data_IF_124262635796
#
_entry.id   IF_124262635796
#
_cell.length_a   1.000
_cell.length_b   1.000
_cell.length_c   1.000
_cell.angle_alpha   90.00
_cell.angle_beta   90.00
_cell.angle_gamma   90.00
#
_symmetry.space_group_name_H-M   'P 1'
#
loop_
_entity.id
_entity.type
_entity.pdbx_description
1 polymer ?
#
# COMPACT_ATOMS: atom_id res chain seq x y z
N UNK A 1 -22.00 -81.25 -23.44
CA UNK A 1 -22.20 -79.79 -23.97
C UNK A 1 -21.59 -79.24 -22.32
N UNK A 2 -21.40 -77.99 -22.71
CA UNK A 2 -20.55 -77.18 -21.55
C UNK A 2 -21.66 -76.11 -21.44
N UNK A 3 -21.84 -76.13 -20.16
CA UNK A 3 -22.52 -74.83 -19.26
C UNK A 3 -21.50 -73.88 -19.29
N UNK A 4 -21.60 -72.57 -19.60
CA UNK A 4 -20.91 -71.31 -19.20
C UNK A 4 -21.68 -70.63 -18.04
N UNK A 5 -20.06 -70.56 -17.31
CA UNK A 5 -20.68 -69.34 -16.08
C UNK A 5 -20.77 -68.08 -16.76
N UNK A 6 -21.63 -67.26 -16.50
CA UNK A 6 -22.01 -66.05 -16.41
C UNK A 6 -20.89 -64.97 -16.09
N UNK A 7 -19.75 -63.94 -16.46
CA UNK A 7 -19.31 -63.27 -15.28
C UNK A 7 -20.01 -61.87 -15.04
N UNK A 8 -20.28 -61.02 -13.87
CA UNK A 8 -20.68 -60.37 -13.49
C UNK A 8 -19.86 -59.47 -13.70
N UNK A 9 -19.43 -58.79 -14.63
CA UNK A 9 -17.74 -57.46 -14.25
C UNK A 9 -18.05 -56.76 -15.56
N UNK A 10 -19.03 -55.89 -15.56
CA UNK A 10 -18.30 -54.81 -16.97
C UNK A 10 -19.59 -53.75 -16.27
N UNK A 11 -19.62 -53.22 -15.54
CA UNK A 11 -20.04 -51.77 -15.27
C UNK A 11 -19.67 -50.92 -13.89
N UNK A 12 -18.22 -51.26 -13.73
CA UNK A 12 -17.56 -50.25 -12.88
C UNK A 12 -15.94 -49.71 -13.63
N UNK A 13 -15.75 -49.83 -14.95
CA UNK A 13 -14.89 -49.42 -15.51
C UNK A 13 -15.27 -48.35 -16.08
N UNK A 14 -16.34 -48.18 -16.74
CA UNK A 14 -17.06 -47.36 -17.44
C UNK A 14 -16.96 -45.71 -16.81
N UNK A 15 -16.94 -45.48 -15.21
CA UNK A 15 -17.74 -44.56 -14.59
C UNK A 15 -16.17 -44.38 -14.20
N UNK A 16 -14.82 -44.60 -14.28
CA UNK A 16 -13.92 -44.24 -13.38
C UNK A 16 -13.13 -43.82 -14.57
N UNK A 17 -13.13 -43.54 -15.50
CA UNK A 17 -12.61 -43.03 -16.41
C UNK A 17 -13.49 -41.77 -16.87
N UNK A 18 -14.39 -41.25 -16.19
CA UNK A 18 -15.40 -40.09 -16.36
C UNK A 18 -15.14 -39.23 -15.27
N UNK A 19 -14.33 -39.36 -14.27
CA UNK A 19 -14.04 -39.05 -12.79
C UNK A 19 -12.80 -38.50 -12.93
N UNK A 20 -11.80 -39.56 -14.21
CA UNK A 20 -10.31 -38.69 -13.99
C UNK A 20 -10.31 -37.44 -15.18
N UNK A 21 -11.56 -37.26 -16.22
CA UNK A 21 -11.31 -36.08 -16.97
C UNK A 21 -11.72 -34.62 -16.43
N UNK A 22 -12.74 -34.63 -15.63
CA UNK A 22 -12.90 -33.70 -15.07
C UNK A 22 -12.15 -33.28 -13.61
N UNK A 23 -10.67 -33.49 -13.23
CA UNK A 23 -9.95 -33.04 -12.13
C UNK A 23 -9.01 -32.19 -12.93
N UNK A 24 -8.49 -32.20 -14.24
CA UNK A 24 -7.98 -31.55 -15.12
C UNK A 24 -8.62 -29.91 -15.58
N UNK A 25 -9.66 -29.30 -14.96
CA UNK A 25 -10.67 -28.24 -15.26
C UNK A 25 -10.78 -27.41 -14.03
N UNK A 26 -9.25 -27.19 -13.38
CA UNK A 26 -9.31 -25.72 -12.80
C UNK A 26 -7.82 -25.55 -12.69
N UNK A 27 -7.14 -25.28 -13.42
CA UNK A 27 -5.77 -24.50 -12.97
C UNK A 27 -6.67 -22.97 -13.57
N UNK A 28 -7.51 -22.80 -12.65
CA UNK A 28 -7.91 -21.58 -12.06
C UNK A 28 -6.65 -20.37 -11.96
N UNK A 29 -6.03 -19.46 -13.46
CA UNK A 29 -5.18 -18.84 -12.68
C UNK A 29 -5.47 -17.73 -11.41
N UNK A 30 -5.67 -17.74 -10.65
CA UNK A 30 -6.02 -17.09 -9.27
C UNK A 30 -5.15 -15.66 -9.50
N UNK A 31 -5.78 -14.34 -9.94
CA UNK A 31 -4.23 -13.46 -10.14
C UNK A 31 -3.79 -12.92 -9.00
N UNK A 32 -2.82 -12.95 -8.98
CA UNK A 32 -2.06 -13.00 -7.35
C UNK A 32 -2.27 -11.20 -7.49
N UNK A 33 -2.02 -10.78 -5.96
CA UNK A 33 -2.48 -9.50 -5.69
C UNK A 33 -1.57 -8.71 -6.44
N UNK A 34 0.03 -9.52 -6.43
CA UNK A 34 1.21 -8.53 -7.03
C UNK A 34 0.74 -8.49 -8.62
N UNK A 35 0.30 -9.26 -9.42
CA UNK A 35 -0.85 -9.02 -11.04
C UNK A 35 -1.15 -7.75 -10.98
N UNK A 36 -2.86 -8.07 -9.71
CA UNK A 36 -3.49 -7.12 -9.91
C UNK A 36 -2.98 -5.43 -9.23
N UNK A 37 -2.00 -5.35 -8.40
CA UNK A 37 -1.33 -3.97 -8.46
C UNK A 37 -0.42 -3.76 -9.50
N UNK A 38 0.49 -4.72 -10.55
CA UNK A 38 0.83 -4.39 -11.11
C UNK A 38 0.08 -3.40 -12.23
N UNK A 39 -1.48 -4.27 -12.61
CA UNK A 39 -1.92 -3.96 -13.87
C UNK A 39 -2.77 -2.59 -13.32
N UNK A 40 -2.99 -2.14 -12.06
CA UNK A 40 -3.37 -1.30 -11.38
C UNK A 40 -2.28 0.08 -11.76
N UNK A 41 -1.12 -0.08 -11.57
CA UNK A 41 0.15 0.35 -11.83
C UNK A 41 -0.09 1.19 -13.09
N UNK A 42 0.35 0.18 -14.65
CA UNK A 42 0.27 -0.01 -16.00
C UNK A 42 -0.96 0.86 -16.25
N UNK A 43 -2.28 0.36 -15.87
CA UNK A 43 -3.07 1.74 -16.20
C UNK A 43 -3.24 2.49 -15.74
N UNK A 44 -3.15 3.03 -14.62
CA UNK A 44 -3.15 4.12 -14.00
C UNK A 44 -1.47 5.00 -14.74
N UNK A 45 -0.45 4.41 -15.01
CA UNK A 45 0.64 5.19 -15.78
C UNK A 45 -0.15 5.52 -17.08
N UNK A 46 -0.78 4.81 -18.32
CA UNK A 46 -1.54 4.92 -19.21
C UNK A 46 -2.17 5.99 -19.44
N UNK A 47 -2.99 6.38 -18.30
CA UNK A 47 -4.38 6.90 -18.69
C UNK A 47 -3.81 8.24 -17.97
N UNK A 48 -2.56 8.66 -16.96
CA UNK A 48 -2.35 9.85 -16.52
C UNK A 48 -1.35 10.67 -17.15
N UNK A 49 -1.51 12.54 -17.67
CA UNK A 49 -0.93 12.79 -17.88
C UNK A 49 0.75 13.14 -16.91
N UNK A 50 1.91 13.96 -17.55
CA UNK A 50 3.08 13.71 -16.54
C UNK A 50 2.75 15.29 -15.62
N UNK A 51 3.14 14.65 -14.46
CA UNK A 51 3.33 16.13 -13.44
C UNK A 51 4.82 16.78 -13.99
N UNK A 52 5.99 16.06 -14.20
CA UNK A 52 7.15 16.58 -14.45
C UNK A 52 7.98 15.25 -15.39
N UNK A 53 8.42 15.51 -16.81
CA UNK A 53 9.36 14.66 -17.73
C UNK A 53 10.87 14.28 -17.40
N UNK A 54 11.26 13.15 -17.28
CA UNK A 54 12.47 13.14 -17.41
C UNK A 54 13.38 14.32 -17.95
N UNK A 55 13.36 15.11 -19.32
CA UNK A 55 14.13 15.63 -19.45
C UNK A 55 13.42 17.54 -19.08
N UNK A 56 12.52 17.75 -18.46
CA UNK A 56 12.37 18.59 -17.60
C UNK A 56 13.22 18.59 -16.75
N UNK A 57 13.17 17.91 -15.69
CA UNK A 57 13.89 16.91 -14.56
C UNK A 57 15.65 17.42 -14.79
N UNK A 58 15.94 16.83 -15.71
CA UNK A 58 17.48 16.80 -15.98
C UNK A 58 18.10 18.52 -16.47
N UNK A 59 17.21 19.24 -16.40
CA UNK A 59 17.56 20.80 -16.41
C UNK A 59 18.10 21.14 -15.55
N UNK A 60 17.58 20.79 -13.98
CA UNK A 60 18.31 21.34 -12.52
C UNK A 60 19.11 20.31 -12.07
N UNK A 61 19.96 20.89 -11.32
CA UNK A 61 21.51 20.08 -10.64
C UNK A 61 20.40 19.04 -9.57
N UNK A 62 20.67 18.03 -9.57
CA UNK A 62 20.01 17.18 -8.59
C UNK A 62 20.42 17.32 -7.20
N UNK A 63 21.23 17.96 -6.89
CA UNK A 63 21.51 17.47 -5.50
C UNK A 63 20.70 18.72 -5.15
N UNK A 64 20.56 19.79 -5.89
CA UNK A 64 19.44 21.14 -4.70
C UNK A 64 18.03 20.84 -4.83
N UNK A 65 17.56 19.29 -5.97
CA UNK A 65 16.16 18.56 -5.77
C UNK A 65 16.13 17.87 -4.53
N UNK A 66 17.13 17.28 -3.74
CA UNK A 66 17.10 16.98 -2.88
C UNK A 66 17.03 17.54 -1.29
N UNK A 67 16.70 16.52 -0.17
CA UNK A 67 16.21 17.36 1.11
C UNK A 67 17.70 17.73 1.45
N UNK A 68 18.71 16.84 1.33
CA UNK A 68 20.19 16.85 1.61
C UNK A 68 20.93 17.93 1.52
N UNK A 69 20.26 18.88 0.68
CA UNK A 69 21.04 20.27 0.11
C UNK A 69 20.66 21.29 1.36
N UNK A 70 19.67 20.94 2.50
CA UNK A 70 19.56 21.73 3.45
C UNK A 70 20.89 21.82 4.86
N UNK A 71 21.48 21.38 4.57
CA UNK A 71 22.45 20.79 5.50
C UNK A 71 23.78 21.00 5.16
N UNK A 72 24.54 21.38 6.04
CA UNK A 72 26.23 21.29 5.42
C UNK A 72 26.69 20.39 5.28
N UNK A 73 27.59 20.20 4.47
CA UNK A 73 28.51 19.03 3.77
C UNK A 73 29.50 18.66 4.46
N UNK A 74 29.24 18.24 5.41
CA UNK A 74 30.10 17.24 6.36
C UNK A 74 30.78 16.38 5.67
N UNK A 75 30.50 15.99 4.33
CA UNK A 75 31.72 15.09 3.56
C UNK A 75 32.33 15.76 3.17
N UNK A 76 32.27 16.74 2.32
CA UNK A 76 33.62 17.55 2.05
C UNK A 76 34.46 18.70 3.28
N UNK A 77 33.79 19.29 4.19
CA UNK A 77 34.14 20.01 5.07
C UNK A 77 34.27 19.61 6.61
N UNK A 78 35.01 19.96 7.12
CA UNK A 78 35.07 20.27 8.20
C UNK A 78 34.26 21.28 9.22
N UNK A 79 33.94 21.18 10.16
CA UNK A 79 33.55 22.07 11.50
C UNK A 79 34.54 23.28 11.60
N UNK A 80 36.01 22.97 11.14
CA UNK A 80 37.04 24.09 11.34
C UNK A 80 36.47 24.67 10.01
N UNK A 81 36.57 24.13 8.53
CA UNK A 81 36.23 24.45 7.49
C UNK A 81 34.93 25.84 7.71
N UNK A 82 33.43 25.18 8.16
CA UNK A 82 32.49 26.08 8.09
C UNK A 82 32.47 27.35 9.41
N UNK A 83 33.43 26.92 10.32
CA UNK A 83 33.82 28.36 11.21
C UNK A 83 34.64 29.15 10.26
N UNK A 84 35.51 28.92 9.63
CA UNK A 84 36.24 30.09 8.74
C UNK A 84 35.33 30.23 8.23
N UNK A 85 34.57 29.90 7.18
CA UNK A 85 33.36 30.41 6.30
C UNK A 85 32.53 31.14 6.86
N UNK A 86 32.04 30.70 8.28
CA UNK A 86 31.35 31.92 9.10
C UNK A 86 31.90 32.75 9.54
N UNK A 87 32.97 32.96 9.93
CA UNK A 87 34.03 34.26 10.64
C UNK A 87 34.00 35.17 8.91
N UNK A 88 34.32 34.32 7.93
CA UNK A 88 34.86 35.34 6.78
C UNK A 88 33.37 35.93 6.22
N UNK A 89 31.99 35.16 6.28
CA UNK A 89 30.74 36.00 6.16
C UNK A 89 30.26 36.78 7.18
N UNK A 90 30.34 36.82 8.69
CA UNK A 90 30.00 37.52 9.31
C UNK A 90 31.02 38.79 9.61
N UNK A 91 32.39 38.32 9.46
CA UNK A 91 33.03 39.58 9.67
C UNK A 91 33.64 40.64 8.83
N UNK A 92 33.19 40.23 7.40
CA UNK A 92 33.75 40.54 5.69
C UNK A 92 35.25 40.30 5.56
N UNK A 93 35.96 39.41 6.41
CA UNK A 93 37.27 38.95 6.30
C UNK A 93 37.66 38.32 5.53
N UNK A 94 38.99 38.61 4.66
CA UNK A 94 39.64 37.71 3.41
C UNK A 94 40.20 36.26 4.77
N UNK A 95 39.81 35.56 4.08
CA UNK A 95 40.64 34.13 4.87
C UNK A 95 40.80 33.39 4.07
N UNK A 96 42.27 32.84 3.81
CA UNK A 96 42.91 31.75 3.04
C UNK A 96 42.51 30.58 3.76
N UNK A 97 41.98 29.29 3.34
CA UNK A 97 41.96 27.87 3.37
C UNK A 97 42.77 27.23 2.18
N UNK A 98 43.59 25.88 2.50
CA UNK A 98 44.28 25.40 1.37
C UNK A 98 43.41 24.62 1.03
N UNK A 99 41.92 24.04 0.99
CA UNK A 99 40.47 24.25 0.32
C UNK A 99 40.10 24.74 -0.82
N UNK A 100 40.65 24.55 -1.84
CA UNK A 100 39.97 25.59 -2.82
C UNK A 100 38.37 25.39 -3.05
N UNK A 101 37.90 24.68 -2.37
CA UNK A 101 36.25 24.59 -2.18
C UNK A 101 35.54 25.75 -1.54
N UNK A 102 36.10 25.36 -0.39
CA UNK A 102 36.07 26.56 0.83
C UNK A 102 36.40 27.87 0.50
N UNK A 103 37.74 27.92 -0.30
CA UNK A 103 38.04 29.57 -0.72
C UNK A 103 37.05 29.97 -1.71
N UNK A 104 36.70 29.44 -2.70
CA UNK A 104 35.13 29.78 -3.85
C UNK A 104 34.39 30.25 -2.58
N UNK A 105 33.43 29.59 -1.44
CA UNK A 105 32.51 30.01 -0.94
C UNK A 105 32.77 30.94 -0.18
N UNK A 106 34.19 31.17 0.48
CA UNK A 106 34.79 32.53 0.69
C UNK A 106 34.96 33.77 0.43
N UNK A 107 35.04 33.44 -1.22
CA UNK A 107 34.84 34.56 -2.26
C UNK A 107 33.55 34.52 -2.70
N UNK A 108 32.50 34.00 -2.42
CA UNK A 108 30.91 34.35 -2.54
C UNK A 108 30.53 34.95 -1.34
N UNK A 109 30.91 34.31 -0.26
CA UNK A 109 30.68 35.03 1.26
C UNK A 109 31.15 36.86 1.48
N UNK A 110 32.15 36.57 1.09
CA UNK A 110 33.34 38.39 0.84
C UNK A 110 32.18 39.48 -0.50
N UNK A 111 32.15 38.85 -1.39
CA UNK A 111 31.12 39.54 -2.42
C UNK A 111 29.92 39.68 -2.03
N UNK A 112 29.15 39.09 -1.36
CA UNK A 112 28.08 39.36 -0.87
C UNK A 112 27.95 40.36 0.26
N UNK A 113 29.11 40.23 1.34
CA UNK A 113 29.12 41.24 2.51
C UNK A 113 30.09 42.62 1.57
N UNK A 114 30.39 42.87 0.60
CA UNK A 114 30.83 44.35 0.36
C UNK A 114 29.63 44.81 -1.00
N UNK A 115 28.75 44.02 -1.03
CA UNK A 115 27.56 44.25 -1.82
C UNK A 115 28.23 44.32 -3.46
N UNK A 116 28.73 43.57 -3.68
CA UNK A 116 28.90 43.20 -4.85
C UNK A 116 28.46 42.15 -5.55
N UNK A 117 27.87 42.27 -6.60
CA UNK A 117 26.60 41.35 -7.51
C UNK A 117 26.90 40.91 -7.99
N UNK A 118 26.66 39.54 -8.14
CA UNK A 118 27.13 38.90 -9.17
C UNK A 118 26.21 38.29 -10.60
N UNK A 119 27.15 38.02 -11.37
CA UNK A 119 26.58 37.81 -12.75
C UNK A 119 25.27 36.55 -12.76
N UNK A 120 24.62 36.35 -13.35
CA UNK A 120 23.70 35.43 -13.41
C UNK A 120 24.79 33.94 -14.02
N UNK A 121 25.69 33.98 -14.62
CA UNK A 121 26.40 33.37 -15.01
C UNK A 121 27.10 32.71 -14.21
N UNK A 122 27.37 33.22 -13.23
CA UNK A 122 28.04 33.05 -11.76
C UNK A 122 27.90 31.53 -11.61
N UNK A 123 25.99 31.32 -11.41
CA UNK A 123 25.74 30.29 -10.75
C UNK A 123 25.52 28.99 -11.35
N UNK A 124 25.78 29.13 -12.78
CA UNK A 124 26.18 27.87 -13.66
C UNK A 124 27.47 27.53 -13.80
N UNK A 125 28.86 28.46 -13.71
CA UNK A 125 29.65 28.40 -14.18
C UNK A 125 30.71 27.32 -12.82
N UNK A 126 30.10 28.02 -11.74
CA UNK A 126 29.81 27.57 -10.28
C UNK A 126 29.59 26.15 -9.54
N UNK A 127 30.26 25.42 -8.37
CA UNK A 127 29.66 24.72 -7.55
C UNK A 127 28.28 25.67 -7.32
N UNK A 128 26.96 24.99 -7.15
CA UNK A 128 25.57 24.61 -6.97
C UNK A 128 25.25 25.15 -5.59
N UNK A 129 25.80 24.19 -4.35
CA UNK A 129 25.74 24.23 -2.84
C UNK A 129 26.62 24.70 -2.03
N UNK A 130 25.87 25.78 -1.08
CA UNK A 130 26.81 26.21 -0.61
C UNK A 130 27.33 24.82 1.21
N UNK A 131 28.54 24.95 1.43
CA UNK A 131 28.84 24.45 2.14
C UNK A 131 28.39 24.60 3.10
N UNK A 132 27.45 25.23 4.23
CA UNK A 132 27.31 25.40 5.26
C UNK A 132 25.39 25.27 4.99
N UNK A 133 24.95 24.56 3.89
CA UNK A 133 23.95 23.87 3.30
C UNK A 133 22.89 25.19 2.80
N UNK A 134 22.49 25.15 1.97
CA UNK A 134 21.50 25.51 0.83
C UNK A 134 22.00 25.80 -0.54
N UNK A 135 21.28 26.09 -1.06
CA UNK A 135 22.01 26.92 -2.86
C UNK A 135 22.76 28.29 -2.59
N UNK A 136 24.00 28.56 -3.45
CA UNK A 136 24.56 29.99 -3.69
C UNK A 136 23.18 30.89 -3.94
N UNK A 137 22.69 30.32 -5.20
CA UNK A 137 21.33 31.28 -5.58
C UNK A 137 20.36 31.36 -3.72
N UNK A 138 20.27 30.62 -3.37
CA UNK A 138 19.26 31.07 -2.55
C UNK A 138 19.55 31.88 -1.47
N UNK A 139 21.20 32.00 -1.34
CA UNK A 139 21.77 33.03 -0.30
C UNK A 139 22.00 34.37 -1.16
N UNK A 140 22.19 34.49 -2.07
CA UNK A 140 21.96 35.18 -3.17
C UNK A 140 21.08 36.12 -3.23
N UNK A 141 20.05 35.37 -3.53
CA UNK A 141 18.53 35.63 -3.64
C UNK A 141 17.46 36.43 -2.48
N UNK A 142 18.28 35.76 -1.33
CA UNK A 142 18.39 36.42 -0.05
C UNK A 142 18.45 37.80 0.50
N UNK A 143 19.39 37.95 -0.12
CA UNK A 143 20.48 39.43 -0.04
C UNK A 143 19.90 40.14 -0.86
N UNK A 144 19.98 39.65 -1.98
CA UNK A 144 19.37 40.98 -3.19
C UNK A 144 17.70 40.96 -3.87
N UNK A 145 17.09 41.50 -3.07
CA UNK A 145 15.70 41.60 -3.26
C UNK A 145 15.13 42.18 -4.74
N UNK A 146 15.94 42.89 -4.97
CA UNK A 146 15.57 43.72 -6.69
C UNK A 146 16.22 43.32 -7.15
N UNK A 147 16.43 42.61 -7.97
CA UNK A 147 16.94 41.71 -8.70
C UNK A 147 16.13 42.19 -10.42
N UNK A 148 16.89 42.30 -11.50
CA UNK A 148 16.18 42.32 -12.71
C UNK A 148 15.46 41.01 -13.53
N UNK A 149 14.31 41.38 -13.59
CA UNK A 149 13.56 39.75 -14.02
C UNK A 149 14.42 38.91 -14.62
N UNK A 150 15.31 39.35 -16.12
CA UNK A 150 15.91 38.51 -16.57
C UNK A 150 16.78 38.12 -16.06
N UNK A 151 17.80 38.63 -15.23
CA UNK A 151 18.50 37.90 -14.09
C UNK A 151 17.74 37.05 -13.19
N UNK A 152 16.81 37.06 -12.62
CA UNK A 152 16.12 36.28 -11.69
C UNK A 152 15.78 34.74 -12.39
N UNK A 153 15.30 34.89 -13.90
CA UNK A 153 15.08 34.05 -14.91
C UNK A 153 16.08 32.50 -15.31
N UNK A 154 17.21 33.43 -14.80
CA UNK A 154 18.78 32.45 -15.15
C UNK A 154 19.12 31.89 -14.06
N UNK A 155 18.75 32.96 -12.67
CA UNK A 155 19.25 32.36 -11.59
C UNK A 155 18.68 31.49 -10.92
N UNK A 156 17.16 31.41 -11.09
CA UNK A 156 16.06 30.68 -10.48
C UNK A 156 16.38 28.83 -10.73
N UNK A 157 16.53 28.54 -11.69
CA UNK A 157 16.78 26.76 -11.71
C UNK A 157 18.20 26.75 -10.78
N UNK A 158 19.02 27.45 -10.29
CA UNK A 158 20.12 27.26 -9.44
C UNK A 158 19.71 27.56 -7.57
N UNK A 159 17.84 27.69 -7.53
CA UNK A 159 17.88 27.67 -6.23
C UNK A 159 17.43 26.20 -5.75
N UNK A 160 17.44 26.28 -4.71
CA UNK A 160 16.78 24.69 -3.61
C UNK A 160 15.68 24.64 -3.97
N UNK A 161 15.01 23.69 -4.20
CA UNK A 161 13.72 23.65 -4.33
C UNK A 161 12.90 23.96 -3.15
N UNK A 162 13.40 24.16 -1.78
CA UNK A 162 12.81 24.60 -0.77
C UNK A 162 12.37 26.13 -1.13
N UNK A 163 13.05 26.83 -2.11
CA UNK A 163 12.57 28.23 -2.64
C UNK A 163 11.60 28.55 -3.13
N UNK A 164 10.63 29.17 -3.07
CA UNK A 164 9.76 29.45 -4.02
C UNK A 164 9.73 30.13 -5.24
N UNK A 165 11.22 30.37 -5.49
CA UNK A 165 11.56 30.92 -6.48
C UNK A 165 11.68 29.62 -7.78
N UNK A 166 12.02 28.82 -7.05
CA UNK A 166 12.70 27.94 -7.87
C UNK A 166 11.18 26.87 -9.02
N UNK A 167 11.56 26.91 -10.47
CA UNK A 167 10.49 26.49 -11.30
C UNK A 167 9.89 25.40 -10.49
N UNK A 168 10.47 24.25 -10.22
CA UNK A 168 9.67 22.98 -9.65
C UNK A 168 9.56 23.02 -8.06
N UNK A 169 9.36 24.27 -7.53
CA UNK A 169 9.03 24.14 -6.46
C UNK A 169 7.54 23.85 -6.28
N UNK A 170 6.19 24.34 -7.30
CA UNK A 170 5.19 24.22 -7.32
C UNK A 170 4.61 22.95 -7.63
N UNK A 171 5.49 22.05 -8.33
CA UNK A 171 5.36 20.52 -9.05
C UNK A 171 6.24 20.05 -7.56
N UNK A 172 7.01 20.05 -7.20
CA UNK A 172 7.48 19.11 -5.84
C UNK A 172 7.57 19.60 -4.52
N UNK A 173 7.38 20.71 -4.25
CA UNK A 173 7.73 21.54 -2.99
C UNK A 173 5.99 21.05 -2.22
N UNK A 174 5.09 20.26 -2.68
CA UNK A 174 4.01 19.81 -1.89
C UNK A 174 4.40 18.15 -1.37
N UNK A 175 5.19 17.58 -2.08
CA UNK A 175 5.67 16.72 -1.68
C UNK A 175 6.53 16.85 -0.05
N UNK A 176 6.49 15.39 1.02
CA UNK A 176 7.58 15.53 1.80
C UNK A 176 9.01 15.65 1.39
N UNK A 177 10.12 15.78 1.82
CA UNK A 177 11.23 15.82 2.07
C UNK A 177 11.53 14.09 1.14
N UNK A 178 10.77 13.49 2.12
CA UNK A 178 11.26 11.93 2.09
C UNK A 178 10.80 11.39 1.05
N UNK A 179 9.15 11.60 0.59
CA UNK A 179 8.39 10.93 -0.83
C UNK A 179 9.47 11.50 -1.86
N UNK A 180 9.81 12.87 -1.88
CA UNK A 180 10.53 13.67 -3.26
C UNK A 180 12.01 12.85 -2.85
N UNK A 181 12.12 13.15 -2.13
CA UNK A 181 13.39 12.16 -2.17
C UNK A 181 13.79 10.47 -2.66
N UNK A 182 12.66 9.82 -2.09
CA UNK A 182 12.62 8.41 -2.54
C UNK A 182 12.20 8.25 -3.86
N UNK A 183 11.11 9.25 -4.82
CA UNK A 183 10.71 9.59 -6.17
C UNK A 183 11.93 9.68 -7.21
N UNK A 184 12.99 11.09 -6.68
CA UNK A 184 13.86 11.12 -7.37
C UNK A 184 15.00 10.12 -7.12
N UNK A 185 15.44 9.78 -6.25
CA UNK A 185 16.13 7.79 -6.05
C UNK A 185 15.65 7.19 -6.59
N UNK A 186 14.61 7.28 -7.80
CA UNK A 186 13.74 5.87 -8.49
C UNK A 186 13.03 5.27 -7.77
N UNK A 187 12.36 5.52 -6.73
CA UNK A 187 10.88 4.72 -6.30
C UNK A 187 10.06 5.13 -7.38
N UNK A 188 9.37 3.80 -8.13
CA UNK A 188 8.38 3.62 -8.92
C UNK A 188 6.97 4.32 -8.67
N UNK A 189 6.62 4.09 -6.58
CA UNK A 189 5.54 4.51 -6.36
C UNK A 189 5.68 5.21 -5.25
N UNK A 190 5.00 6.46 -4.80
CA UNK A 190 4.45 6.90 -3.50
C UNK A 190 3.56 7.52 -3.15
N UNK A 191 2.63 7.61 -1.89
CA UNK A 191 1.64 7.15 -1.47
C UNK A 191 1.61 8.45 -0.89
N UNK A 192 1.45 9.70 -0.64
CA UNK A 192 0.86 10.85 0.47
C UNK A 192 0.14 11.87 0.17
N UNK A 193 -0.72 11.86 0.75
CA UNK A 193 -1.67 12.61 1.62
C UNK A 193 -3.05 11.82 0.33
N UNK A 194 -3.60 12.65 -0.42
CA UNK A 194 -4.73 11.94 -1.23
C UNK A 194 -3.73 11.44 -2.26
N UNK A 195 -2.65 12.09 -3.07
CA UNK A 195 -2.32 11.84 -4.04
C UNK A 195 -0.86 10.87 -4.28
N UNK A 196 -1.15 9.88 -5.18
CA UNK A 196 -0.42 8.76 -5.79
C UNK A 196 0.82 9.14 -6.50
N UNK A 197 1.52 9.54 -6.46
CA UNK A 197 2.80 9.63 -7.68
C UNK A 197 3.35 8.07 -7.74
N UNK A 198 3.66 8.46 -9.31
CA UNK A 198 4.17 7.27 -10.16
C UNK A 198 5.59 8.06 -10.89
N UNK A 199 6.74 6.85 -10.85
CA UNK A 199 7.57 7.44 -11.52
C UNK A 199 8.27 6.14 -12.34
N UNK A 200 8.73 6.74 -13.10
CA UNK A 200 9.73 5.60 -14.24
C UNK A 200 10.64 6.54 -15.09
N UNK A 201 11.11 5.98 -15.61
CA UNK A 201 12.36 6.60 -16.97
C UNK A 201 12.14 7.62 -17.31
N UNK A 202 10.94 7.89 -17.62
CA UNK A 202 10.60 8.74 -18.43
C UNK A 202 9.80 10.31 -18.13
N UNK A 203 9.74 9.72 -16.56
CA UNK A 203 9.18 11.01 -15.29
C UNK A 203 8.07 10.51 -14.07
N UNK A 204 7.69 11.74 -13.78
CA UNK A 204 6.81 11.52 -12.48
C UNK A 204 5.35 12.24 -13.21
N UNK A 205 4.20 11.08 -12.54
CA UNK A 205 3.13 11.37 -12.82
C UNK A 205 2.39 11.78 -11.24
N UNK A 206 1.54 12.62 -11.08
CA UNK A 206 0.88 12.63 -9.67
C UNK A 206 -0.67 12.54 -10.39
N UNK A 207 -1.29 11.67 -9.61
CA UNK A 207 -2.46 10.56 -9.46
C UNK A 207 -3.12 11.07 -8.12
N UNK A 208 -4.01 11.77 -8.64
CA UNK A 208 -5.48 12.22 -7.57
C UNK A 208 -6.19 11.04 -6.89
N UNK A 209 -6.44 10.93 -5.74
CA UNK A 209 -7.37 10.12 -5.16
C UNK A 209 -8.65 9.96 -5.81
N UNK A 210 -9.45 10.58 -6.66
CA UNK A 210 -10.81 11.08 -7.31
C UNK A 210 -10.37 10.16 -9.09
N UNK A 211 -9.05 9.96 -9.08
CA UNK A 211 -8.78 8.72 -10.02
C UNK A 211 -8.38 7.13 -9.77
N UNK A 212 -7.27 7.36 -8.79
CA UNK A 212 -6.68 6.02 -8.37
C UNK A 212 -7.39 5.23 -7.25
N UNK A 213 -8.27 5.80 -6.36
CA UNK A 213 -9.05 5.07 -5.76
C UNK A 213 -9.88 4.23 -6.75
N UNK A 214 -11.38 5.05 -7.24
CA UNK A 214 -12.16 3.73 -7.88
C UNK A 214 -10.99 2.41 -8.74
N UNK A 215 -10.02 2.93 -9.33
CA UNK A 215 -9.48 1.59 -10.03
C UNK A 215 -8.80 0.84 -8.76
N UNK A 216 -8.41 1.12 -7.50
CA UNK A 216 -7.87 0.47 -6.38
C UNK A 216 -9.13 -0.19 -5.77
N UNK A 217 -10.32 0.29 -6.28
CA UNK A 217 -11.88 -0.20 -5.67
C UNK A 217 -12.14 -1.50 -6.72
N UNK A 218 -12.25 -1.44 -7.80
CA UNK A 218 -12.46 -2.06 -8.90
C UNK A 218 -11.24 -3.48 -9.00
N UNK A 219 -9.88 -3.12 -8.75
CA UNK A 219 -9.18 -4.35 -8.46
C UNK A 219 -8.52 -4.61 -7.17
N UNK A 220 -10.08 -4.72 -6.39
CA UNK A 220 -10.17 -5.03 -4.88
C UNK A 220 -8.76 -5.11 -4.07
N UNK A 221 -8.21 -4.13 -4.16
CA UNK A 221 -6.63 -3.30 -3.34
C UNK A 221 -6.76 -2.53 -2.57
N UNK A 222 -6.19 -2.37 -1.21
CA UNK A 222 -5.87 -1.24 -0.50
C UNK A 222 -4.30 -0.94 -0.67
N UNK A 223 -3.95 0.31 -0.52
CA UNK A 223 -3.01 0.74 -0.60
C UNK A 223 -2.35 1.46 0.30
N UNK A 224 -3.46 1.59 1.55
CA UNK A 224 -2.63 1.59 2.45
C UNK A 224 -3.59 0.95 4.08
N UNK A 225 -3.68 -0.39 3.67
CA UNK A 225 -4.22 -1.44 4.49
C UNK A 225 -3.76 -1.34 5.76
N UNK A 226 -4.32 -2.00 6.97
CA UNK A 226 -3.90 -2.53 8.13
C UNK A 226 -2.96 -3.20 8.26
N UNK A 227 -3.22 -4.97 7.28
CA UNK A 227 -2.90 -5.92 7.23
C UNK A 227 -2.17 -5.87 6.03
N UNK A 228 -0.74 -5.73 5.65
CA UNK A 228 0.20 -5.45 4.56
C UNK A 228 0.60 -7.04 4.60
N UNK A 229 -0.06 -7.07 2.72
CA UNK A 229 0.46 -8.50 2.33
C UNK A 229 1.61 -8.32 1.86
N UNK A 230 2.18 -7.08 1.22
CA UNK A 230 3.31 -6.71 0.78
C UNK A 230 3.50 -5.31 0.60
N UNK A 231 4.86 -4.84 0.68
CA UNK A 231 5.09 -3.24 1.04
C UNK A 231 5.50 -2.79 -0.72
N UNK A 232 5.42 -1.59 -1.30
CA UNK A 232 5.78 -1.12 -2.22
C UNK A 232 6.22 0.22 -1.95
N UNK A 233 7.75 0.30 -2.06
CA UNK A 233 7.52 2.08 -1.54
C UNK A 233 7.49 2.06 -0.49
N UNK A 234 6.36 3.26 0.27
CA UNK A 234 5.82 3.46 1.24
C UNK A 234 4.50 3.25 1.00
N UNK A 235 3.75 1.86 0.26
CA UNK A 235 2.75 1.92 0.02
C UNK A 235 2.80 0.12 0.74
N UNK A 236 1.27 0.18 1.17
CA UNK A 236 0.76 -1.05 1.52
C UNK A 236 -0.14 -2.05 1.34
N UNK A 237 0.13 -2.82 0.10
CA UNK A 237 -0.65 -3.32 -0.93
C UNK A 237 -1.48 -4.51 -0.07
N UNK A 238 -2.28 -4.52 0.12
CA UNK A 238 -3.06 -5.86 0.31
C UNK A 238 -4.58 -5.78 0.31
N UNK A 239 -5.06 -7.30 0.12
CA UNK A 239 -6.54 -6.98 -0.71
C UNK A 239 -7.47 -5.79 -0.05
N UNK A 240 -8.63 -5.14 -0.18
CA UNK A 240 -9.51 -4.38 0.48
C UNK A 240 -10.22 -5.71 1.10
N UNK A 241 -10.31 -5.68 2.70
CA UNK A 241 -10.95 -5.95 3.27
C UNK A 241 -12.61 -5.74 3.07
N UNK A 242 -13.36 -6.07 2.09
CA UNK A 242 -14.62 -6.30 2.03
C UNK A 242 -15.20 -6.84 3.61
N UNK A 243 -15.93 -5.81 4.47
CA UNK A 243 -16.55 -6.60 5.40
C UNK A 243 -17.74 -7.21 5.10
N UNK A 244 -17.24 -8.60 4.29
CA UNK A 244 -18.04 -9.70 3.87
C UNK A 244 -18.59 -9.83 5.49
N UNK A 245 -20.02 -10.25 5.66
CA UNK A 245 -20.10 -10.96 7.11
C UNK A 245 -19.69 -12.37 6.53
N UNK A 246 -18.57 -12.82 8.17
CA UNK A 246 -18.12 -14.17 7.03
C UNK A 246 -18.66 -15.02 6.91
N UNK A 247 -18.62 -15.71 5.92
CA UNK A 247 -19.55 -16.92 5.35
C UNK A 247 -19.67 -17.52 6.63
N UNK A 248 -18.70 -17.94 7.90
CA UNK A 248 -18.42 -18.58 8.97
C UNK A 248 -19.51 -18.25 9.86
N UNK A 249 -19.80 -16.95 9.72
CA UNK A 249 -21.31 -16.33 10.89
C UNK A 249 -22.57 -16.76 9.98
N UNK A 250 -22.47 -17.02 8.75
CA UNK A 250 -23.47 -17.51 7.98
C UNK A 250 -24.12 -18.96 8.30
N UNK A 251 -22.77 -19.37 8.44
CA UNK A 251 -23.10 -21.22 8.14
C UNK A 251 -23.29 -21.57 9.72
N UNK A 252 -22.61 -20.86 10.71
CA UNK A 252 -23.03 -21.44 12.03
C UNK A 252 -24.41 -20.78 12.61
N UNK A 253 -24.83 -19.63 12.31
CA UNK A 253 -26.22 -19.36 12.03
C UNK A 253 -27.19 -20.43 11.80
N UNK A 254 -26.85 -20.64 10.71
CA UNK A 254 -27.99 -21.70 9.75
C UNK A 254 -27.63 -22.86 10.45
N UNK A 255 -26.11 -23.49 10.60
CA UNK A 255 -26.35 -24.79 11.60
C UNK A 255 -26.96 -24.67 13.16
N UNK A 256 -26.83 -23.82 13.50
CA UNK A 256 -27.46 -23.38 15.21
C UNK A 256 -29.28 -23.59 14.77
N UNK A 257 -29.62 -23.01 13.46
CA UNK A 257 -31.34 -23.31 13.29
C UNK A 257 -31.46 -24.95 13.17
N UNK A 258 -30.70 -25.15 12.15
CA UNK A 258 -30.97 -26.81 12.13
C UNK A 258 -30.96 -27.60 12.89
N UNK A 259 -29.93 -27.87 14.00
CA UNK A 259 -29.41 -28.45 15.72
C UNK A 259 -30.78 -28.17 15.86
N UNK A 260 -31.51 -26.82 16.48
CA UNK A 260 -32.53 -26.43 17.30
C UNK A 260 -33.80 -27.07 16.76
N UNK A 261 -33.62 -27.27 15.44
CA UNK A 261 -35.23 -28.09 14.66
C UNK A 261 -35.43 -29.65 14.41
N UNK A 262 -33.99 -30.07 14.67
CA UNK A 262 -33.62 -31.51 15.19
C UNK A 262 -34.04 -31.89 16.30
N UNK A 263 -33.43 -31.25 17.46
CA UNK A 263 -33.99 -31.18 18.51
C UNK A 263 -35.35 -30.79 19.31
N UNK A 264 -36.07 -30.31 17.93
CA UNK A 264 -37.27 -30.01 18.61
C UNK A 264 -37.99 -31.77 18.34
N UNK A 265 -37.67 -31.85 17.22
CA UNK A 265 -38.25 -33.10 16.44
C UNK A 265 -37.91 -34.62 17.55
N UNK A 266 -36.83 -34.18 17.42
CA UNK A 266 -36.10 -35.31 18.78
C UNK A 266 -37.35 -35.29 20.10
N UNK A 267 -37.34 -34.34 21.03
CA UNK A 267 -38.16 -34.23 22.31
C UNK A 267 -39.58 -34.27 21.29
N UNK A 268 -40.44 -34.27 20.66
CA UNK A 268 -41.61 -33.93 20.06
C UNK A 268 -42.07 -35.86 20.10
N UNK A 269 -41.11 -36.83 19.19
CA UNK A 269 -40.84 -38.03 19.55
C UNK A 269 -41.23 -38.63 20.68
N UNK A 270 -39.78 -38.41 21.28
CA UNK A 270 -39.95 -38.48 23.06
C UNK A 270 -41.34 -38.69 24.16
N UNK A 271 -41.85 -37.45 23.36
CA UNK A 271 -43.24 -37.42 24.44
C UNK A 271 -44.09 -38.22 23.20
N UNK A 272 -44.30 -38.45 22.52
CA UNK A 272 -45.13 -39.37 22.07
C UNK A 272 -44.81 -40.69 22.18
N UNK A 273 -43.60 -41.00 22.20
CA UNK A 273 -43.38 -42.31 23.27
C UNK A 273 -43.62 -42.56 24.52
N UNK A 274 -43.12 -41.26 25.45
CA UNK A 274 -43.86 -41.56 26.74
C UNK A 274 -45.42 -41.88 26.88
N UNK A 275 -46.31 -40.66 26.09
CA UNK A 275 -47.35 -41.29 26.12
C UNK A 275 -47.85 -42.53 25.83
N UNK A 276 -47.39 -42.65 24.63
CA UNK A 276 -47.96 -44.23 24.18
C UNK A 276 -47.84 -45.52 24.95
N UNK A 277 -46.64 -45.28 25.98
CA UNK A 277 -46.26 -46.11 26.86
C UNK A 277 -47.68 -46.33 28.01
N UNK A 278 -47.24 -44.80 28.48
CA UNK A 278 -48.77 -44.69 29.12
C UNK A 278 -49.99 -45.21 29.13
N UNK A 279 -50.41 -45.10 27.94
CA UNK A 279 -51.65 -45.14 27.69
C UNK A 279 -51.37 -46.74 27.45
N UNK A 280 -50.77 -47.70 27.06
CA UNK A 280 -50.55 -49.52 27.18
C UNK A 280 -50.11 -49.61 28.82
N UNK A 281 -49.98 -48.61 29.06
CA UNK A 281 -49.52 -49.36 30.69
C UNK A 281 -51.10 -49.51 31.66
N UNK A 282 -51.98 -48.41 30.99
CA UNK A 282 -53.36 -48.04 31.73
C UNK A 282 -54.33 -49.16 30.89
N UNK A 283 -54.08 -49.18 29.94
CA UNK A 283 -55.20 -50.55 28.76
C UNK A 283 -54.47 -51.79 29.21
N UNK A 284 -52.90 -51.99 30.03
CA UNK A 284 -53.15 -53.42 30.73
C UNK A 284 -53.26 -53.24 32.24
N UNK A 285 -53.80 -51.77 32.88
CA UNK A 285 -54.32 -51.50 34.04
C UNK A 285 -55.65 -52.43 34.07
N UNK A 286 -56.22 -52.02 33.08
CA UNK A 286 -58.02 -52.28 32.90
C UNK A 286 -58.19 -53.44 32.65
N UNK A 287 -57.20 -54.12 31.82
CA UNK A 287 -57.50 -55.87 31.42
C UNK A 287 -56.77 -56.26 32.30
N UNK A 288 -55.67 -55.66 33.52
CA UNK A 288 -55.23 -56.85 35.25
C UNK A 288 -56.59 -56.83 35.74
N UNK A 289 -57.62 -56.12 35.83
CA UNK A 289 -58.45 -57.24 36.91
C UNK A 289 -58.48 -58.41 36.42
N UNK A 290 -57.74 -58.81 37.62
CA UNK A 290 -57.61 -60.38 37.44
C UNK A 290 -58.85 -61.09 37.59
N UNK A 291 -59.31 -62.19 36.82
CA UNK A 291 -60.64 -62.64 37.35
C UNK A 291 -59.34 -63.99 37.69
N UNK A 292 -60.16 -63.73 39.48
CA UNK A 292 -59.48 -64.63 40.51
C UNK A 292 -61.06 -64.03 41.37
N UNK A 293 -61.88 -64.00 41.30
CA UNK A 293 -63.43 -63.60 42.04
C UNK A 293 -64.44 -65.32 41.21
N UNK A 294 -63.99 -65.88 40.20
CA UNK A 294 -64.74 -66.85 39.62
C UNK A 294 -64.31 -68.52 39.19
N UNK A 295 -63.51 -68.77 40.29
CA UNK A 295 -62.72 -69.54 40.53
C UNK A 295 -62.82 -70.60 41.71
N UNK A 296 -64.20 -70.34 42.42
CA UNK A 296 -64.17 -70.71 44.12
C UNK A 296 -65.74 -70.67 44.00
N UNK A 297 -66.24 -72.32 42.98
CA UNK A 297 -67.43 -72.36 43.76
C UNK A 297 -68.02 -73.58 42.32
N UNK A 298 -67.54 -75.00 42.07
CA UNK A 298 -68.30 -76.19 41.78
C UNK A 298 -67.10 -77.19 42.75
N UNK A 299 -67.22 -77.39 43.69
CA UNK A 299 -66.51 -78.71 43.96
C UNK A 299 -68.44 -79.29 44.86
N UNK A 300 -69.36 -79.80 44.43
CA UNK A 300 -69.95 -80.84 44.74
C UNK A 300 -70.94 -81.71 43.95
N UNK A 301 -70.56 -82.58 43.78
CA UNK A 301 -71.27 -84.03 43.39
C UNK A 301 -71.61 -84.36 42.16
#
# INVERSE_FOLDING_TARGET
SRVYLKPRFVMFERISFLLFGSLLSCLAHGETLQNRWQELYQNTWQNTPYALTQNELSRYPPALLKSSALYPDFKTFTWHDLRLLNTAATHCQSIKSDNAKLNRAIEFELALCRGKQLKPDWFSSNDVMHPAGGGYADRYLKKYNNIEPQSLMAIAPFTTISNPINPLHRKLGSLSPQGRDALLNGYRAWLEADTLWLGNESGLKAVSASVWQPLAQKANLSLQGENCAFTYSNLCIAERNTSTISWQIVLTLLGGICLAFIARLSFLKHKQRREKRFILQLLTHELRTPITSLGLTVDIF
#
